data_IF_963867221363
#
_entry.id   IF_963867221363
#
_cell.length_a   1.000
_cell.length_b   1.000
_cell.length_c   1.000
_cell.angle_alpha   90.00
_cell.angle_beta   90.00
_cell.angle_gamma   90.00
#
_symmetry.space_group_name_H-M   'P 1'
#
loop_
_entity.id
_entity.type
_entity.pdbx_description
1 polymer ?
#
# COMPACT_ATOMS: atom_id res chain seq x y z
N UNK A 1 -22.41 11.34 13.24
CA UNK A 1 -22.18 9.87 12.93
C UNK A 1 -20.89 9.36 12.39
N UNK A 2 -19.61 9.85 12.95
CA UNK A 2 -18.69 9.25 12.46
C UNK A 2 -18.06 8.20 12.08
N UNK A 3 -17.98 7.64 11.16
CA UNK A 3 -17.23 6.36 10.75
C UNK A 3 -16.00 6.53 10.71
N UNK A 4 -15.14 6.29 11.57
CA UNK A 4 -14.10 6.25 11.83
C UNK A 4 -13.42 5.10 11.02
N UNK A 5 -12.89 5.26 10.03
CA UNK A 5 -12.44 4.11 9.19
C UNK A 5 -10.70 3.53 10.11
N UNK A 6 -11.45 2.07 10.94
CA UNK A 6 -10.14 1.78 10.99
C UNK A 6 -9.42 0.59 9.83
N UNK A 7 -8.05 1.07 10.15
CA UNK A 7 -7.66 -0.12 8.93
C UNK A 7 -7.38 -0.94 10.09
N UNK A 8 -7.70 -2.34 9.75
CA UNK A 8 -7.35 -3.36 10.42
C UNK A 8 -6.21 -3.90 9.53
N UNK A 9 -5.04 -5.30 10.38
CA UNK A 9 -3.91 -5.52 9.68
C UNK A 9 -4.61 -7.28 9.65
N UNK A 10 -4.84 -7.38 8.16
CA UNK A 10 -5.16 -9.20 8.23
C UNK A 10 -4.50 -9.92 8.48
N UNK A 11 -3.07 -9.41 7.45
CA UNK A 11 -1.63 -10.69 7.56
C UNK A 11 -0.17 -9.61 7.92
N UNK A 12 0.56 -9.87 9.10
CA UNK A 12 1.77 -9.40 9.11
C UNK A 12 2.60 -10.64 9.43
N UNK A 13 3.89 -10.44 8.92
CA UNK A 13 4.77 -11.78 8.68
C UNK A 13 6.28 -10.53 8.77
N UNK A 14 6.99 -10.76 9.77
CA UNK A 14 8.23 -9.92 10.09
C UNK A 14 9.35 -10.98 10.31
N UNK A 15 10.06 -10.79 9.88
CA UNK A 15 12.18 -11.13 10.38
C UNK A 15 12.41 -10.13 11.55
N UNK A 16 11.96 -8.87 12.23
CA UNK A 16 12.75 -8.21 12.83
C UNK A 16 12.18 -8.42 13.77
N UNK A 17 12.50 -8.06 15.13
CA UNK A 17 11.93 -8.31 16.78
C UNK A 17 10.87 -6.92 16.82
N UNK A 18 11.33 -5.87 16.53
CA UNK A 18 10.83 -4.64 16.84
C UNK A 18 9.21 -4.43 16.22
N UNK A 19 9.41 -5.33 15.31
CA UNK A 19 8.41 -5.13 13.53
C UNK A 19 7.13 -4.87 14.64
N UNK A 20 6.82 -5.52 15.72
CA UNK A 20 4.99 -5.40 16.44
C UNK A 20 4.80 -4.35 16.89
N UNK A 21 6.06 -3.15 17.11
CA UNK A 21 5.82 -2.05 17.86
C UNK A 21 5.13 -0.55 16.72
N UNK A 22 5.63 -0.91 15.47
CA UNK A 22 5.84 -0.08 14.59
C UNK A 22 4.86 -0.90 13.31
N UNK A 23 4.05 -2.15 13.72
CA UNK A 23 3.07 -2.53 12.61
C UNK A 23 1.67 -1.30 13.27
N UNK A 24 1.40 -0.94 14.05
CA UNK A 24 0.19 -0.30 14.44
C UNK A 24 0.50 1.45 13.62
N UNK A 25 1.35 2.14 13.72
CA UNK A 25 2.25 2.84 12.91
C UNK A 25 2.09 3.06 11.65
N UNK A 26 2.44 1.86 10.92
CA UNK A 26 2.26 1.56 9.74
C UNK A 26 0.82 1.33 9.13
N UNK A 27 0.19 0.76 9.88
CA UNK A 27 -1.36 0.76 9.51
C UNK A 27 -1.98 2.50 9.71
N UNK A 28 -1.57 3.04 10.69
CA UNK A 28 -2.19 4.39 10.86
C UNK A 28 -1.63 4.96 9.03
N UNK A 29 -0.14 5.27 9.08
CA UNK A 29 0.48 6.36 7.78
C UNK A 29 -0.07 5.28 6.45
N UNK A 30 -0.38 4.01 6.28
CA UNK A 30 -0.86 3.70 5.49
C UNK A 30 -2.37 4.72 4.91
N UNK A 31 -3.10 4.93 5.93
CA UNK A 31 -4.49 5.40 6.06
C UNK A 31 -4.35 6.94 5.18
N UNK A 32 -3.15 7.54 5.88
CA UNK A 32 -2.79 8.77 5.76
C UNK A 32 -2.73 8.85 3.91
N UNK A 33 -1.73 8.10 3.64
CA UNK A 33 -1.20 8.20 2.29
C UNK A 33 -2.22 7.78 1.22
N UNK A 34 -2.82 6.89 0.97
CA UNK A 34 -3.86 6.45 0.31
C UNK A 34 -5.06 7.21 0.46
N UNK A 35 -5.53 8.15 2.03
CA UNK A 35 -6.77 8.80 2.14
C UNK A 35 -6.04 10.21 1.86
N UNK A 36 -5.03 10.64 1.69
CA UNK A 36 -4.55 12.33 2.05
C UNK A 36 -5.61 12.77 1.05
N UNK A 37 -6.18 14.45 1.42
CA UNK A 37 -7.26 14.45 0.63
C UNK A 37 -6.40 15.15 -0.55
N UNK A 38 -5.43 15.59 -0.65
CA UNK A 38 -4.55 16.59 -1.69
C UNK A 38 -3.97 15.66 -2.88
N UNK A 39 -3.87 14.30 -2.37
CA UNK A 39 -3.73 13.29 -3.43
C UNK A 39 -4.98 12.81 -4.33
N UNK A 40 -6.05 12.93 -3.71
CA UNK A 40 -6.78 12.61 -4.40
C UNK A 40 -7.44 14.00 -5.28
N UNK A 41 -7.21 15.30 -4.91
CA UNK A 41 -7.50 16.67 -5.68
C UNK A 41 -6.79 16.55 -6.91
N UNK A 42 -5.37 16.02 -6.98
CA UNK A 42 -4.56 16.02 -7.85
C UNK A 42 -4.45 15.28 -8.52
N UNK A 43 -5.04 13.91 -8.22
CA UNK A 43 -5.29 13.06 -9.48
C UNK A 43 -6.66 13.80 -9.94
N UNK A 44 -7.70 13.85 -9.26
CA UNK A 44 -8.91 14.66 -10.12
C UNK A 44 -8.06 15.66 -10.81
N UNK A 45 -7.56 16.42 -10.69
CA UNK A 45 -6.89 17.62 -11.27
C UNK A 45 -6.53 17.10 -12.59
N UNK A 46 -5.02 16.55 -12.59
CA UNK A 46 -4.83 15.64 -14.16
C UNK A 46 -6.08 14.56 -14.42
N UNK A 47 -7.01 14.43 -14.23
CA UNK A 47 -8.01 13.61 -14.70
C UNK A 47 -8.81 14.80 -16.13
N UNK A 48 -9.16 15.67 -15.51
CA UNK A 48 -9.85 17.09 -15.88
C UNK A 48 -9.01 17.58 -17.06
N UNK A 49 -7.31 17.52 -16.87
CA UNK A 49 -6.81 17.89 -18.01
C UNK A 49 -6.50 16.76 -18.92
N UNK A 50 -6.88 15.44 -19.07
CA UNK A 50 -6.18 14.46 -19.81
C UNK A 50 -7.38 13.77 -20.50
N UNK A 51 -8.77 14.40 -20.50
CA UNK A 51 -10.21 13.92 -20.54
C UNK A 51 -10.15 12.01 -20.86
N UNK A 52 -9.93 11.73 -20.04
CA UNK A 52 -9.85 10.26 -19.79
C UNK A 52 -10.61 9.80 -18.77
N UNK A 53 -11.80 9.05 -19.05
CA UNK A 53 -12.38 8.43 -18.38
C UNK A 53 -12.38 7.10 -17.76
N UNK A 54 -11.17 6.98 -16.95
CA UNK A 54 -11.15 6.38 -15.78
C UNK A 54 -12.06 5.91 -15.06
N UNK A 55 -12.89 5.06 -14.74
CA UNK A 55 -13.67 4.46 -13.31
C UNK A 55 -12.64 4.85 -11.94
N UNK A 56 -11.59 4.52 -12.14
CA UNK A 56 -11.27 4.37 -10.61
C UNK A 56 -9.82 4.76 -10.77
N UNK A 57 -9.00 6.15 -10.63
CA UNK A 57 -7.53 5.81 -10.25
C UNK A 57 -7.30 6.72 -8.52
N UNK A 58 -7.26 5.48 -8.08
CA UNK A 58 -6.59 5.21 -6.62
C UNK A 58 -5.15 4.64 -6.87
N UNK A 59 -4.30 5.59 -6.18
CA UNK A 59 -3.18 5.15 -6.25
C UNK A 59 -2.68 3.51 -5.94
N UNK A 60 -1.79 2.74 -7.38
CA UNK A 60 -1.92 1.61 -7.03
C UNK A 60 -0.65 1.09 -6.67
N UNK A 61 0.13 2.13 -5.91
CA UNK A 61 1.60 1.96 -5.44
C UNK A 61 1.97 3.19 -5.05
N UNK A 62 3.03 3.02 -3.72
CA UNK A 62 3.40 4.36 -2.73
C UNK A 62 4.71 3.19 -3.11
N UNK A 63 5.78 4.34 -3.09
CA UNK A 63 7.19 4.00 -2.69
C UNK A 63 7.65 5.11 -1.54
N UNK A 64 8.37 4.76 -0.28
CA UNK A 64 8.66 5.44 0.71
C UNK A 64 10.02 4.93 0.89
N UNK A 65 11.36 6.00 0.19
CA UNK A 65 12.84 5.30 0.58
C UNK A 65 13.14 6.52 1.48
N UNK A 66 13.61 5.85 2.75
CA UNK A 66 14.60 6.23 4.05
C UNK A 66 16.23 5.43 3.48
N UNK A 67 16.89 6.53 4.56
CA UNK A 67 18.47 6.16 4.59
C UNK A 67 18.69 4.56 4.52
N UNK A 68 18.14 3.49 5.08
CA UNK A 68 18.10 2.51 5.14
C UNK A 68 17.16 1.72 5.52
N UNK A 69 15.88 1.92 5.03
CA UNK A 69 14.97 1.03 4.89
C UNK A 69 13.58 1.97 3.47
N UNK A 70 13.38 0.94 2.64
CA UNK A 70 12.27 1.42 1.79
C UNK A 70 10.88 0.41 1.67
N UNK A 71 9.89 1.28 1.89
CA UNK A 71 8.41 0.97 1.87
C UNK A 71 8.27 0.99 0.74
N UNK A 72 7.47 -0.01 -0.24
CA UNK A 72 6.25 -0.66 -1.18
C UNK A 72 5.07 -0.81 -0.79
N UNK A 73 4.26 0.15 -1.02
CA UNK A 73 2.52 -0.01 -0.37
C UNK A 73 1.95 -0.60 -1.84
N UNK A 74 1.57 -1.48 -1.47
CA UNK A 74 0.72 -1.87 -3.58
C UNK A 74 -0.63 -2.27 -2.96
N UNK A 75 -1.78 -1.36 -4.01
CA UNK A 75 -2.95 -1.51 -3.59
C UNK A 75 -3.42 -2.93 -4.56
N UNK A 76 -4.02 -3.67 -4.04
CA UNK A 76 -4.71 -4.96 -4.43
C UNK A 76 -5.38 -4.36 -5.90
N UNK A 77 -5.35 -5.26 -7.07
CA UNK A 77 -6.01 -4.92 -7.87
C UNK A 77 -7.16 -5.47 -8.11
N UNK A 78 -7.70 -6.76 -7.17
CA UNK A 78 -9.03 -6.91 -7.25
C UNK A 78 -10.06 -6.42 -5.92
N UNK A 79 -9.09 -6.09 -5.01
CA UNK A 79 -9.74 -5.39 -3.87
C UNK A 79 -9.24 -4.24 -3.84
N UNK A 80 -9.88 -2.89 -4.07
CA UNK A 80 -9.31 -1.68 -3.97
C UNK A 80 -9.23 -1.06 -2.65
N UNK A 81 -9.80 -1.65 -1.52
CA UNK A 81 -9.92 -1.63 -0.30
C UNK A 81 -8.55 -2.29 0.50
N UNK A 82 -7.61 -2.95 0.37
CA UNK A 82 -6.91 -3.68 0.73
C UNK A 82 -5.37 -2.96 0.02
N UNK A 83 -4.57 -2.83 0.98
CA UNK A 83 -2.92 -2.79 0.67
C UNK A 83 -1.69 -3.60 1.40
N UNK A 84 -1.45 -3.99 0.39
CA UNK A 84 0.02 -4.86 1.34
C UNK A 84 1.06 -4.17 1.37
N UNK A 85 1.97 -3.91 2.12
CA UNK A 85 3.24 -3.22 2.75
C UNK A 85 4.11 -4.20 2.67
N UNK A 86 5.45 -3.79 1.72
CA UNK A 86 6.44 -4.30 2.14
C UNK A 86 7.51 -3.34 2.39
N UNK A 87 7.96 -4.00 3.76
CA UNK A 87 9.40 -2.74 4.53
C UNK A 87 10.56 -3.91 4.30
N UNK A 88 11.24 -3.47 3.06
CA UNK A 88 12.89 -3.59 2.67
C UNK A 88 13.79 -2.94 3.57
N UNK A 89 15.03 -3.44 3.56
CA UNK A 89 16.20 -3.03 4.37
C UNK A 89 16.47 -2.52 3.00
N UNK A 90 17.77 -1.07 3.48
CA UNK A 90 18.04 -0.65 1.75
C UNK A 90 19.27 -1.69 1.67
N UNK A 91 20.08 -2.64 1.75
CA UNK A 91 20.86 -3.18 1.15
C UNK A 91 20.27 -4.37 -0.41
N UNK A 92 19.27 -4.03 -1.00
CA UNK A 92 18.57 -4.09 -2.05
C UNK A 92 18.50 -2.98 -2.77
N UNK A 93 18.80 -3.48 -4.55
CA UNK A 93 18.37 -2.37 -5.43
C UNK A 93 16.90 -2.58 -5.47
N UNK A 94 16.30 -0.77 -5.39
CA UNK A 94 15.06 -0.41 -5.58
C UNK A 94 13.95 -1.55 -6.75
N UNK A 95 14.62 -1.89 -7.90
CA UNK A 95 13.74 -2.81 -8.86
C UNK A 95 14.02 -3.92 -8.43
N UNK A 96 14.83 -4.52 -7.66
CA UNK A 96 14.58 -5.95 -7.23
C UNK A 96 13.45 -5.77 -5.98
N UNK A 97 13.49 -4.80 -5.41
CA UNK A 97 12.27 -4.99 -4.34
C UNK A 97 10.88 -5.07 -4.89
N UNK A 98 11.04 -3.64 -5.81
CA UNK A 98 9.47 -3.91 -6.87
C UNK A 98 9.37 -5.10 -8.04
N UNK A 99 10.30 -5.78 -7.92
CA UNK A 99 9.95 -7.51 -8.87
C UNK A 99 9.41 -8.39 -8.04
N UNK A 100 9.61 -8.41 -6.81
CA UNK A 100 9.49 -9.16 -5.68
C UNK A 100 8.45 -9.15 -4.96
N UNK A 101 8.33 -7.73 -4.91
CA UNK A 101 6.45 -7.14 -4.20
C UNK A 101 5.31 -7.43 -5.42
N UNK A 102 5.78 -7.20 -6.64
CA UNK A 102 4.80 -7.58 -7.72
C UNK A 102 4.33 -8.92 -7.84
N UNK A 103 5.45 -9.53 -7.71
CA UNK A 103 5.43 -11.04 -7.47
C UNK A 103 4.85 -11.87 -6.52
N UNK A 104 4.55 -10.72 -5.10
CA UNK A 104 4.54 -12.20 -4.12
C UNK A 104 2.76 -11.51 -3.85
N UNK A 105 2.29 -9.82 -4.28
CA UNK A 105 0.80 -9.26 -4.39
C UNK A 105 0.04 -10.36 -4.91
N UNK A 106 0.08 -11.15 -6.12
CA UNK A 106 -1.04 -12.00 -6.55
C UNK A 106 -1.40 -13.26 -5.80
N UNK A 107 -0.21 -13.78 -4.76
CA UNK A 107 -0.21 -14.63 -4.19
C UNK A 107 -1.03 -14.48 -2.70
N UNK A 108 -0.51 -12.96 -2.62
CA UNK A 108 -1.20 -13.15 -1.03
C UNK A 108 -2.83 -12.79 -1.71
N UNK A 109 -3.13 -12.01 -2.95
CA UNK A 109 -4.51 -12.29 -2.87
C UNK A 109 -5.01 -13.59 -3.14
N UNK A 110 -4.68 -14.03 -3.80
CA UNK A 110 -5.35 -15.66 -3.78
C UNK A 110 -5.47 -16.56 -2.71
N UNK A 111 -3.98 -16.39 -1.81
CA UNK A 111 -4.04 -16.61 -0.32
C UNK A 111 -5.44 -16.46 0.85
N UNK A 112 -5.60 -14.68 0.42
CA UNK A 112 -6.85 -13.97 1.38
C UNK A 112 -8.15 -14.21 0.23
N UNK A 113 -8.64 -15.24 -0.70
CA UNK A 113 -9.55 -15.48 -1.19
C UNK A 113 -9.86 -17.00 -1.16
N UNK A 114 -9.27 -17.51 -0.22
CA UNK A 114 -10.34 -18.59 0.56
C UNK A 114 -11.03 -18.35 2.20
N UNK A 115 -12.17 -18.84 1.66
CA UNK A 115 -13.41 -18.83 2.08
C UNK A 115 -13.39 -18.57 3.81
N UNK A 116 -13.40 -17.74 4.80
CA UNK A 116 -13.58 -18.45 6.30
C UNK A 116 -14.71 -19.10 6.88
#
# INVERSE_FOLDING_TARGET
MSISAAINILAFETRQSWAEAVQPLIAAATSDLFLAPNTAKMVNAFRKLREKSFDEVNYHQIIISADNVTYVLLRAKNRGDRVAVFACRDSVALGMVLVHAHQALPKIEAAEDLPD
#
